data_IF_563775002504
#
_entry.id   IF_563775002504
#
_cell.length_a   1.000
_cell.length_b   1.000
_cell.length_c   1.000
_cell.angle_alpha   90.00
_cell.angle_beta   90.00
_cell.angle_gamma   90.00
#
_symmetry.space_group_name_H-M   'P 1'
#
loop_
_entity.id
_entity.type
_entity.pdbx_description
1 polymer ?
#
# COMPACT_ATOMS: atom_id res chain seq x y z
N UNK A 1 -8.36 29.70 1.47
CA UNK A 1 -9.12 29.72 2.44
C UNK A 1 -8.48 29.14 3.58
N UNK A 2 -8.49 29.17 5.04
CA UNK A 2 -7.55 28.74 5.94
C UNK A 2 -8.45 27.09 6.32
N UNK A 3 -7.51 26.08 6.22
CA UNK A 3 -7.78 24.52 6.89
C UNK A 3 -8.17 24.49 7.79
N UNK A 4 -9.57 23.83 7.92
CA UNK A 4 -10.15 23.71 9.71
C UNK A 4 -9.11 23.02 10.46
N UNK A 5 -8.29 22.79 10.33
CA UNK A 5 -7.02 22.23 11.18
C UNK A 5 -6.90 20.66 10.99
N UNK A 6 -7.95 20.03 9.89
CA UNK A 6 -7.91 18.34 9.32
C UNK A 6 -7.20 18.16 8.67
N UNK A 7 -6.46 16.95 8.91
CA UNK A 7 -5.36 16.14 8.30
C UNK A 7 -6.25 14.91 7.29
N UNK A 8 -5.79 15.42 5.73
CA UNK A 8 -6.60 14.24 4.80
C UNK A 8 -5.44 13.18 4.61
N UNK A 9 -6.33 12.10 4.24
CA UNK A 9 -5.32 10.90 4.04
C UNK A 9 -6.01 10.47 2.85
N UNK A 10 -5.67 9.79 1.92
CA UNK A 10 -5.92 9.38 0.65
C UNK A 10 -4.99 8.00 0.76
N UNK A 11 -6.38 6.64 0.64
CA UNK A 11 -5.32 5.57 1.07
C UNK A 11 -6.14 4.71 -0.24
N UNK A 12 -5.21 4.32 -1.08
CA UNK A 12 -5.45 3.35 -2.35
C UNK A 12 -5.27 1.84 -2.25
N UNK A 13 -6.46 0.98 -2.66
CA UNK A 13 -6.86 -0.52 -1.95
C UNK A 13 -7.25 -0.09 -0.96
N UNK A 14 -7.81 0.89 -0.32
CA UNK A 14 -8.46 0.77 0.97
C UNK A 14 -9.78 0.02 1.71
N UNK A 15 -10.26 -1.16 0.27
CA UNK A 15 -11.52 -1.77 0.48
C UNK A 15 -11.11 -3.13 1.75
N UNK A 16 -10.10 -3.62 1.72
CA UNK A 16 -9.82 -4.30 2.84
C UNK A 16 -8.03 -4.89 3.01
N UNK A 17 -7.84 -5.85 3.61
CA UNK A 17 -6.25 -5.92 3.98
C UNK A 17 -5.97 -4.77 4.49
N UNK A 18 -4.51 -4.18 4.39
CA UNK A 18 -3.40 -3.48 4.82
C UNK A 18 -4.27 -2.40 4.38
N UNK A 19 -4.82 -1.94 3.40
CA UNK A 19 -5.72 -0.68 3.31
C UNK A 19 -6.73 -0.18 4.15
N UNK A 20 -7.62 -1.14 4.27
CA UNK A 20 -8.46 -1.60 5.13
C UNK A 20 -7.88 -0.98 6.98
N UNK A 21 -7.35 -1.96 7.08
CA UNK A 21 -6.57 -1.67 8.66
C UNK A 21 -5.82 -0.26 8.91
N UNK A 22 -5.21 0.35 7.51
CA UNK A 22 -4.50 1.57 7.99
C UNK A 22 -5.52 2.64 7.71
N UNK A 23 -6.56 2.47 6.67
CA UNK A 23 -7.76 3.36 6.98
C UNK A 23 -8.36 3.53 8.21
N UNK A 24 -8.95 2.72 8.88
CA UNK A 24 -9.46 2.76 10.33
C UNK A 24 -8.07 3.20 11.16
N UNK A 25 -7.25 2.78 11.14
CA UNK A 25 -5.73 3.44 12.17
C UNK A 25 -5.87 4.82 12.07
N UNK A 26 -5.71 5.19 10.72
CA UNK A 26 -5.66 6.50 10.28
C UNK A 26 -7.03 7.35 11.28
N UNK A 27 -8.19 6.88 10.24
CA UNK A 27 -9.40 7.83 11.59
C UNK A 27 -9.79 7.45 12.87
N UNK A 28 -9.18 6.57 13.29
CA UNK A 28 -8.90 6.51 15.16
C UNK A 28 -8.01 7.36 15.54
N UNK A 29 -6.81 8.55 14.79
CA UNK A 29 -6.57 9.03 15.05
C UNK A 29 -6.52 10.46 14.91
N UNK A 30 -8.16 10.52 13.78
CA UNK A 30 -8.64 12.09 13.67
C UNK A 30 -8.04 12.26 12.23
N UNK A 31 -7.71 11.29 11.46
CA UNK A 31 -7.75 12.06 10.14
C UNK A 31 -9.06 11.86 8.99
N UNK A 32 -9.03 12.73 8.47
CA UNK A 32 -10.27 12.41 7.29
C UNK A 32 -9.67 11.69 6.17
N UNK A 33 -10.33 10.50 6.09
CA UNK A 33 -9.44 9.76 5.36
C UNK A 33 -11.06 8.81 3.98
N UNK A 34 -10.44 9.38 3.11
CA UNK A 34 -10.79 8.70 1.56
C UNK A 34 -10.16 7.32 1.08
N UNK A 35 -11.15 6.68 0.80
CA UNK A 35 -10.61 5.36 0.73
C UNK A 35 -11.09 5.18 -1.07
N UNK A 36 -9.66 4.41 -1.87
CA UNK A 36 -10.35 4.26 -3.13
C UNK A 36 -9.81 2.66 -3.54
N UNK A 37 -10.27 2.78 -4.65
CA UNK A 37 -10.81 0.97 -5.26
C UNK A 37 -11.02 0.87 -6.23
N UNK A 38 -11.05 -0.44 -7.38
CA UNK A 38 -11.88 -0.88 -8.56
C UNK A 38 -13.43 -0.73 -8.25
N UNK A 39 -13.87 -1.81 -6.57
CA UNK A 39 -15.23 -2.51 -6.35
C UNK A 39 -15.85 -1.02 -5.48
N UNK A 40 -16.82 -0.09 -6.05
CA UNK A 40 -17.68 0.82 -5.44
C UNK A 40 -17.99 0.46 -4.01
N UNK A 41 -18.55 -1.12 -4.31
CA UNK A 41 -19.59 -2.01 -3.17
C UNK A 41 -19.03 -2.42 -2.16
N UNK A 42 -17.28 -2.89 -1.75
CA UNK A 42 -16.28 -3.18 -1.03
C UNK A 42 -16.03 -1.67 -0.42
N UNK A 43 -15.82 -0.81 -0.71
CA UNK A 43 -15.14 0.66 -0.52
C UNK A 43 -16.57 0.86 0.92
N UNK A 44 -17.80 0.56 0.11
CA UNK A 44 -18.93 1.03 0.71
C UNK A 44 -18.69 0.36 2.10
N UNK A 45 -18.84 -1.18 2.05
CA UNK A 45 -19.07 -1.49 3.43
C UNK A 45 -17.86 -1.34 4.13
N UNK A 46 -16.16 -1.01 3.46
CA UNK A 46 -15.14 -0.79 4.42
C UNK A 46 -15.63 0.90 5.01
N UNK A 47 -16.24 0.78 4.22
CA UNK A 47 -16.15 2.59 5.04
C UNK A 47 -16.95 2.77 6.39
N UNK A 48 -18.39 1.78 6.45
CA UNK A 48 -19.17 1.64 6.62
C UNK A 48 -18.88 0.74 8.39
N UNK A 49 -17.57 -0.28 7.94
CA UNK A 49 -17.20 -0.75 8.93
C UNK A 49 -15.83 0.16 9.92
N UNK A 50 -15.60 1.01 9.34
CA UNK A 50 -14.78 1.58 9.63
C UNK A 50 -14.88 2.93 10.50
N UNK A 51 -16.43 3.60 9.89
CA UNK A 51 -17.33 4.82 10.73
C UNK A 51 -17.63 3.82 12.04
N UNK A 52 -18.60 2.46 11.88
CA UNK A 52 -19.00 1.95 13.00
C UNK A 52 -17.85 1.98 14.70
N UNK A 53 -16.55 1.29 13.89
CA UNK A 53 -15.90 1.45 14.76
C UNK A 53 -14.92 2.52 15.57
N UNK A 54 -14.70 3.37 14.77
CA UNK A 54 -14.05 4.30 15.20
C UNK A 54 -14.89 6.14 15.34
N UNK A 55 -16.22 6.13 15.01
CA UNK A 55 -17.36 7.18 15.25
C UNK A 55 -16.57 8.50 14.27
N UNK A 56 -16.01 7.69 12.93
CA UNK A 56 -15.81 8.56 12.03
C UNK A 56 -15.98 8.43 10.50
N UNK A 57 -16.37 8.91 9.83
CA UNK A 57 -16.84 9.45 8.56
C UNK A 57 -15.67 8.97 7.56
N UNK A 58 -15.91 7.92 6.26
CA UNK A 58 -14.70 7.49 5.71
C UNK A 58 -15.10 7.79 4.32
N UNK A 59 -14.60 9.14 3.38
CA UNK A 59 -15.13 8.89 1.79
C UNK A 59 -14.79 7.85 1.19
N UNK A 60 -15.44 7.51 -0.12
CA UNK A 60 -15.37 6.10 -1.13
C UNK A 60 -15.42 7.54 -2.37
N UNK A 61 -14.09 6.96 -2.84
CA UNK A 61 -13.66 7.60 -3.85
C UNK A 61 -12.79 6.29 -5.10
N UNK A 62 -14.25 5.23 -5.76
CA UNK A 62 -13.53 4.63 -6.60
C UNK A 62 -12.83 4.75 -7.73
N UNK A 63 -11.60 4.47 -8.07
CA UNK A 63 -10.09 4.99 -8.53
C UNK A 63 -9.76 3.10 -9.38
N UNK A 64 -9.91 3.21 -10.53
CA UNK A 64 -8.74 1.97 -11.21
C UNK A 64 -7.68 3.04 -11.19
N UNK A 65 -6.23 2.34 -10.43
CA UNK A 65 -4.90 3.00 -10.19
C UNK A 65 -4.58 2.97 -11.78
N UNK A 66 -4.55 2.06 -12.18
CA UNK A 66 -4.02 1.91 -13.66
C UNK A 66 -4.51 2.89 -14.53
N UNK A 67 -5.40 3.94 -14.29
CA UNK A 67 -6.08 4.34 -15.58
C UNK A 67 -5.18 5.52 -15.06
N UNK A 68 -4.48 6.27 -15.36
CA UNK A 68 -3.83 7.75 -14.77
C UNK A 68 -4.98 9.43 -15.00
N UNK A 69 -5.75 9.27 -16.21
CA UNK A 69 -7.22 9.92 -15.95
C UNK A 69 -8.40 9.90 -14.69
N UNK A 70 -8.65 9.02 -14.16
CA UNK A 70 -9.30 8.25 -13.28
C UNK A 70 -8.58 9.17 -12.08
N UNK A 71 -7.07 8.29 -11.64
CA UNK A 71 -6.91 8.84 -10.59
C UNK A 71 -5.96 10.31 -10.60
N UNK A 72 -5.71 10.94 -11.43
CA UNK A 72 -5.91 12.18 -11.43
C UNK A 72 -7.51 12.98 -11.56
N UNK A 73 -8.34 13.07 -11.81
CA UNK A 73 -10.07 12.99 -11.60
C UNK A 73 -10.14 12.95 -10.17
N UNK A 74 -9.49 11.84 -9.52
CA UNK A 74 -10.03 11.44 -7.98
C UNK A 74 -9.09 12.40 -7.29
N UNK A 75 -8.34 12.67 -6.83
CA UNK A 75 -7.38 13.26 -6.79
C UNK A 75 -7.35 15.11 -6.37
N UNK A 76 -8.15 15.43 -8.17
CA UNK A 76 -8.74 16.72 -8.19
C UNK A 76 -9.83 17.10 -7.13
N UNK A 77 -11.21 16.36 -7.45
CA UNK A 77 -12.09 15.78 -6.62
C UNK A 77 -12.01 16.25 -5.10
N UNK A 78 -11.04 15.44 -4.79
CA UNK A 78 -10.71 15.67 -3.00
C UNK A 78 -9.81 17.30 -3.06
N UNK A 79 -8.90 17.63 -4.04
CA UNK A 79 -8.36 19.11 -3.66
C UNK A 79 -9.71 20.11 -3.72
N UNK A 80 -10.81 19.86 -4.58
CA UNK A 80 -12.13 20.61 -4.62
C UNK A 80 -12.90 20.51 -2.84
N UNK A 81 -13.15 19.27 -2.47
CA UNK A 81 -13.38 19.11 -1.54
C UNK A 81 -12.61 19.28 -0.20
N UNK A 82 -11.46 19.51 -0.02
CA UNK A 82 -11.10 19.18 1.13
C UNK A 82 -9.79 20.47 1.15
N UNK A 83 -9.49 20.93 -0.30
CA UNK A 83 -8.80 22.29 -0.31
C UNK A 83 -6.86 21.60 -0.26
N UNK A 84 -6.93 20.07 0.31
CA UNK A 84 -5.47 19.91 0.45
C UNK A 84 -5.61 18.37 0.59
N UNK A 85 -4.20 17.36 0.23
CA UNK A 85 -4.50 15.80 0.46
C UNK A 85 -2.61 16.03 1.61
N UNK A 86 -2.68 15.57 2.84
CA UNK A 86 -1.37 15.78 3.46
C UNK A 86 -0.96 14.11 3.74
N UNK A 87 -1.47 13.15 3.34
CA UNK A 87 -1.20 11.78 3.07
C UNK A 87 -1.38 11.39 2.20
N UNK A 88 -0.56 10.51 1.38
CA UNK A 88 -1.10 9.30 0.49
C UNK A 88 -0.45 8.28 0.86
N UNK A 89 -1.43 7.13 0.72
CA UNK A 89 -0.57 5.51 1.08
C UNK A 89 -1.17 5.09 -0.12
N UNK A 90 0.07 4.93 -1.02
CA UNK A 90 0.06 4.06 -1.83
C UNK A 90 0.01 2.34 -1.69
N UNK A 91 -1.17 1.88 -1.23
CA UNK A 91 -1.10 0.44 -0.68
C UNK A 91 -2.22 -0.78 -1.77
N UNK A 92 -2.38 0.39 -2.87
CA UNK A 92 -3.30 -0.77 -3.86
C UNK A 92 -1.82 -1.61 -4.50
N UNK A 93 -2.19 -3.14 -4.74
CA UNK A 93 -1.60 -3.97 -5.07
C UNK A 93 -1.56 -5.74 -5.39
N UNK A 94 -1.62 -5.94 -6.47
CA UNK A 94 -1.48 -7.97 -6.17
C UNK A 94 -0.54 -8.35 -6.73
N UNK A 95 -0.46 -9.78 -7.05
CA UNK A 95 -0.14 -10.68 -7.40
C UNK A 95 -0.85 -11.97 -8.36
N UNK A 96 -0.34 -11.97 -9.52
CA UNK A 96 -0.89 -13.20 -9.93
C UNK A 96 -0.52 -14.84 -9.64
N UNK A 97 -1.60 -15.61 -9.56
CA UNK A 97 -1.37 -17.31 -9.35
C UNK A 97 -0.14 -17.67 -10.10
N UNK A 98 -0.04 -17.44 -11.54
CA UNK A 98 0.96 -18.46 -12.24
C UNK A 98 2.21 -16.86 -12.43
N UNK A 99 2.77 -17.27 -11.63
CA UNK A 99 3.90 -16.35 -10.93
C UNK A 99 5.52 -16.52 -11.19
N UNK A 100 5.61 -17.80 -11.41
CA UNK A 100 6.77 -18.71 -12.24
C UNK A 100 7.75 -18.08 -13.51
N UNK A 101 8.58 -18.59 -13.32
CA UNK A 101 9.35 -17.99 -14.85
C UNK A 101 8.93 -19.01 -15.93
N UNK A 102 8.47 -19.75 -15.66
CA UNK A 102 7.46 -21.20 -16.71
C UNK A 102 6.43 -20.97 -16.96
N UNK A 103 5.85 -20.20 -16.12
CA UNK A 103 4.00 -19.93 -15.94
C UNK A 103 3.21 -18.06 -16.24
N UNK A 104 4.36 -17.43 -15.73
CA UNK A 104 4.26 -15.99 -15.95
C UNK A 104 3.87 -15.81 -17.65
N UNK A 105 2.81 -15.25 -17.88
CA UNK A 105 1.95 -14.86 -19.04
C UNK A 105 2.45 -13.17 -19.09
N UNK A 106 2.87 -12.75 -19.99
CA UNK A 106 2.99 -11.47 -20.74
C UNK A 106 1.63 -10.34 -19.70
N UNK A 107 0.47 -11.17 -20.13
CA UNK A 107 -1.10 -10.12 -19.53
C UNK A 107 -0.68 -9.79 -17.81
N UNK A 108 -0.29 -10.79 -17.45
CA UNK A 108 0.14 -11.02 -16.00
C UNK A 108 0.62 -10.02 -15.51
N UNK A 109 2.52 -10.07 -16.40
CA UNK A 109 3.24 -9.16 -15.73
C UNK A 109 2.64 -7.14 -15.94
N UNK A 110 2.24 -7.52 -17.01
CA UNK A 110 1.63 -6.07 -17.13
C UNK A 110 0.52 -5.44 -16.50
N UNK A 111 -0.19 -6.82 -16.02
CA UNK A 111 -1.06 -6.14 -14.78
C UNK A 111 -0.51 -5.80 -13.63
N UNK A 112 0.72 -6.84 -13.41
CA UNK A 112 1.68 -6.62 -12.00
C UNK A 112 2.21 -5.06 -12.08
N UNK A 113 2.80 -4.57 -13.36
CA UNK A 113 3.17 -3.51 -13.26
C UNK A 113 2.37 -2.37 -13.44
N UNK A 114 1.19 -2.62 -14.05
CA UNK A 114 0.58 -1.42 -14.04
C UNK A 114 -0.49 -1.13 -12.57
N UNK A 115 -0.59 -2.11 -11.95
CA UNK A 115 -1.13 -1.48 -10.60
C UNK A 115 -0.01 -1.39 -9.45
N UNK A 116 0.75 -2.50 -9.43
CA UNK A 116 1.89 -1.85 -8.60
C UNK A 116 3.49 -1.20 -8.73
N UNK A 117 3.69 -0.41 -9.44
CA UNK A 117 4.43 0.34 -10.05
C UNK A 117 3.80 1.69 -10.47
N UNK A 118 3.06 1.47 -11.87
CA UNK A 118 2.24 3.31 -12.57
C UNK A 118 1.03 3.50 -11.81
N UNK A 119 0.37 2.64 -11.02
CA UNK A 119 -0.46 3.34 -10.31
C UNK A 119 0.46 3.63 -8.93
N UNK A 120 1.42 3.39 -8.50
CA UNK A 120 1.92 4.49 -7.38
C UNK A 120 2.74 5.63 -8.31
N UNK A 121 2.91 5.44 -9.30
CA UNK A 121 3.57 6.52 -10.00
C UNK A 121 2.45 8.27 -10.21
N UNK A 122 1.14 7.26 -10.81
CA UNK A 122 0.05 7.91 -10.96
C UNK A 122 -0.17 8.33 -10.18
N UNK A 123 -0.70 8.30 -8.50
CA UNK A 123 -1.44 8.26 -7.63
C UNK A 123 -0.09 9.14 -6.79
N UNK A 124 0.88 9.23 -6.67
CA UNK A 124 1.90 10.50 -6.65
C UNK A 124 2.17 11.97 -7.53
N UNK A 125 1.69 11.53 -8.72
CA UNK A 125 2.10 12.52 -10.61
C UNK A 125 0.73 13.40 -9.19
N UNK A 126 -0.68 12.85 -9.04
CA UNK A 126 -1.78 13.56 -9.12
C UNK A 126 -2.06 14.55 -7.83
N UNK A 127 -1.09 14.21 -6.63
CA UNK A 127 -1.33 14.71 -5.84
C UNK A 127 0.08 15.41 -5.33
N UNK A 128 1.36 15.61 -6.16
CA UNK A 128 2.41 16.23 -6.27
C UNK A 128 2.19 17.62 -6.06
N UNK A 129 1.98 17.94 -7.27
CA UNK A 129 1.40 19.54 -7.48
C UNK A 129 0.74 20.52 -6.30
N UNK A 130 0.12 19.74 -6.10
CA UNK A 130 -0.60 20.58 -4.40
C UNK A 130 -0.08 20.64 -3.25
N UNK A 131 0.41 19.43 -2.98
CA UNK A 131 1.69 19.26 -1.74
C UNK A 131 3.20 20.41 -1.83
N UNK A 132 3.71 20.34 -3.52
CA UNK A 132 4.42 21.42 -3.33
C UNK A 132 4.05 22.86 -3.14
N UNK A 133 3.44 23.12 -3.71
CA UNK A 133 2.41 24.35 -3.62
C UNK A 133 2.32 24.80 -2.00
N UNK A 134 1.91 24.03 -1.06
CA UNK A 134 2.00 23.85 0.36
C UNK A 134 3.42 23.77 1.28
N UNK A 135 4.24 23.14 0.52
CA UNK A 135 5.77 22.85 0.92
C UNK A 135 5.24 21.63 2.41
N UNK A 136 4.14 20.91 1.61
CA UNK A 136 4.45 19.78 2.73
C UNK A 136 3.26 18.66 2.54
N UNK A 137 3.76 17.33 2.52
CA UNK A 137 2.93 16.18 2.44
C UNK A 137 3.52 15.27 2.64
N UNK A 138 3.13 13.96 2.72
CA UNK A 138 3.80 13.00 3.04
C UNK A 138 3.26 11.76 2.56
N UNK A 139 4.30 10.88 2.04
CA UNK A 139 4.01 9.99 0.55
C UNK A 139 3.51 8.48 1.65
N UNK A 140 3.12 7.36 1.73
CA UNK A 140 3.75 6.09 1.95
C UNK A 140 3.48 4.93 1.22
N UNK A 141 4.39 4.76 0.60
CA UNK A 141 4.52 3.39 -0.47
C UNK A 141 4.78 1.90 0.28
N UNK A 142 3.50 1.34 0.33
CA UNK A 142 3.39 0.10 0.75
C UNK A 142 4.19 -1.09 -0.50
N UNK A 143 5.10 -1.42 0.14
CA UNK A 143 6.43 -2.21 -0.99
C UNK A 143 5.92 -3.49 -0.23
N UNK A 144 6.78 -4.29 -0.14
CA UNK A 144 7.47 -5.67 0.46
C UNK A 144 8.68 -5.91 1.16
N UNK A 145 8.79 -6.84 1.69
CA UNK A 145 9.92 -7.93 1.75
C UNK A 145 10.48 -8.45 -0.07
N UNK A 146 9.52 -8.53 -0.42
CA UNK A 146 10.46 -8.96 -2.15
C UNK A 146 10.94 -7.56 -2.94
N UNK A 147 11.07 -6.75 -2.27
CA UNK A 147 11.30 -5.30 -2.76
C UNK A 147 12.82 -5.49 -2.00
N UNK A 148 13.39 -6.02 -0.82
CA UNK A 148 15.02 -6.62 -0.68
C UNK A 148 15.22 -7.52 -1.08
N UNK A 149 14.46 -8.75 -0.78
CA UNK A 149 15.23 -10.35 -1.21
C UNK A 149 14.08 -10.26 -2.22
N UNK A 150 14.79 -11.28 -2.82
CA UNK A 150 14.23 -12.13 -4.27
C UNK A 150 13.97 -14.02 -3.58
N UNK A 151 12.89 -13.47 -4.61
CA UNK A 151 12.28 -15.62 -3.84
C UNK A 151 11.64 -15.37 -5.05
N UNK A 152 11.67 -16.96 -4.78
CA UNK A 152 10.44 -17.55 -5.85
C UNK A 152 9.20 -17.71 -5.62
N UNK A 153 8.81 -17.53 -4.23
CA UNK A 153 7.26 -17.65 -4.33
C UNK A 153 6.78 -16.64 -4.32
N UNK A 154 7.85 -15.48 -4.52
CA UNK A 154 7.05 -13.85 -5.37
C UNK A 154 6.84 -13.78 -6.79
N UNK A 155 7.37 -14.64 -7.40
CA UNK A 155 7.64 -14.49 -8.39
C UNK A 155 8.61 -12.91 -8.99
N UNK A 156 9.09 -13.43 -10.90
CA UNK A 156 9.71 -11.92 -11.25
C UNK A 156 9.49 -10.58 -11.19
N UNK A 157 7.68 -10.66 -11.55
CA UNK A 157 6.74 -9.86 -11.85
C UNK A 157 7.12 -8.60 -10.64
N UNK A 158 6.03 -9.61 -9.50
CA UNK A 158 5.69 -9.03 -8.21
C UNK A 158 7.37 -7.93 -7.72
N UNK A 159 8.38 -9.10 -7.82
CA UNK A 159 9.82 -8.98 -7.18
C UNK A 159 10.50 -7.36 -7.88
N UNK A 160 10.48 -7.76 -8.78
CA UNK A 160 11.13 -6.28 -9.48
C UNK A 160 10.16 -5.03 -9.59
N UNK A 161 8.98 -4.84 -9.43
CA UNK A 161 7.73 -4.01 -9.48
C UNK A 161 8.00 -3.19 -7.79
N UNK A 162 8.08 -3.96 -6.34
CA UNK A 162 8.51 -3.83 -5.16
C UNK A 162 9.94 -3.52 -5.13
N UNK A 163 10.66 -4.02 -5.52
CA UNK A 163 11.93 -2.70 -5.57
C UNK A 163 12.42 -1.84 -6.74
N UNK A 164 11.34 -1.72 -7.50
CA UNK A 164 11.10 -0.62 -8.25
C UNK A 164 10.66 0.38 -7.29
N UNK A 165 9.85 0.16 -6.53
CA UNK A 165 8.80 1.15 -5.36
C UNK A 165 9.70 1.44 -4.40
N UNK A 166 11.03 0.98 -4.20
CA UNK A 166 12.34 1.11 -2.67
C UNK A 166 13.00 2.21 -3.74
N UNK A 167 13.29 2.53 -5.25
CA UNK A 167 14.09 3.27 -5.66
C UNK A 167 13.47 4.63 -5.68
N UNK A 168 12.12 4.27 -6.58
CA UNK A 168 10.86 5.43 -6.34
C UNK A 168 11.31 6.12 -4.87
N UNK A 169 10.81 5.50 -4.16
CA UNK A 169 10.56 6.42 -3.04
C UNK A 169 11.69 7.05 -2.36
N UNK A 170 13.28 6.30 -2.58
CA UNK A 170 14.56 6.92 -2.50
C UNK A 170 14.74 8.40 -3.49
N UNK A 171 14.18 8.30 -4.55
CA UNK A 171 14.12 8.73 -5.63
C UNK A 171 13.44 10.88 -5.44
N UNK A 172 12.18 9.94 -4.67
CA UNK A 172 11.28 11.62 -4.86
C UNK A 172 12.11 12.12 -3.37
N UNK A 173 12.55 11.21 -2.13
CA UNK A 173 12.64 11.80 -1.14
C UNK A 173 13.78 12.54 -1.30
N UNK A 174 15.38 12.04 -2.10
CA UNK A 174 15.99 13.05 -2.88
C UNK A 174 15.74 14.19 -3.60
N UNK A 175 14.77 14.40 -4.31
CA UNK A 175 14.16 15.45 -5.13
C UNK A 175 13.35 16.43 -3.93
N UNK A 176 12.60 16.24 -3.61
CA UNK A 176 11.37 16.51 -2.68
C UNK A 176 11.59 16.77 -1.41
N UNK A 177 12.59 16.65 -0.77
CA UNK A 177 13.13 17.36 0.24
C UNK A 177 13.14 18.67 0.42
N UNK A 178 13.84 19.68 -0.57
CA UNK A 178 13.64 20.90 -0.67
C UNK A 178 12.44 21.41 -0.98
N UNK A 179 11.27 20.66 -1.17
CA UNK A 179 10.01 21.25 -1.37
C UNK A 179 9.05 21.13 0.06
N UNK A 180 10.03 20.82 1.29
CA UNK A 180 8.90 20.03 2.56
C UNK A 180 8.51 18.39 1.85
N UNK A 181 8.34 17.87 1.37
CA UNK A 181 8.50 17.22 1.23
C UNK A 181 8.41 15.31 1.64
N UNK A 182 8.24 14.62 2.08
CA UNK A 182 8.79 12.97 2.17
C UNK A 182 7.91 12.10 2.04
N UNK A 183 8.66 11.03 1.73
CA UNK A 183 8.19 10.01 1.56
C UNK A 183 8.90 8.33 2.39
N UNK A 184 8.12 7.25 3.01
CA UNK A 184 8.34 6.46 3.57
C UNK A 184 8.16 5.33 2.43
N UNK A 185 9.12 4.52 2.50
CA UNK A 185 9.12 2.98 1.82
C UNK A 185 8.80 1.95 2.71
N UNK A 186 7.31 1.30 3.22
CA UNK A 186 7.15 0.28 4.12
C UNK A 186 7.25 -1.01 2.92
N UNK A 187 7.74 -1.85 3.77
CA UNK A 187 8.05 -2.90 3.29
C UNK A 187 7.71 -3.94 4.41
N UNK A 188 6.46 -4.39 4.42
CA UNK A 188 5.96 -5.48 5.21
C UNK A 188 6.26 -7.06 4.95
N UNK A 189 6.39 -8.00 5.72
CA UNK A 189 6.80 -9.33 5.38
C UNK A 189 5.38 -9.79 5.09
N UNK A 190 5.01 -11.03 5.91
CA UNK A 190 4.07 -12.00 5.32
C UNK A 190 2.48 -10.81 6.29
N UNK A 191 1.75 -10.97 5.81
CA UNK A 191 0.86 -10.35 6.48
C UNK A 191 -0.96 -11.11 5.75
N UNK A 192 -1.37 -11.97 7.11
CA UNK A 192 -2.43 -12.27 6.73
C UNK A 192 -3.87 -11.24 6.17
N UNK A 193 -3.82 -11.17 4.71
CA UNK A 193 -4.48 -10.72 3.74
C UNK A 193 -5.20 -11.09 2.72
N UNK A 194 -5.93 -11.08 2.33
CA UNK A 194 -7.17 -11.60 1.11
C UNK A 194 -6.35 -12.27 0.01
N UNK A 195 -4.94 -11.34 -0.35
CA UNK A 195 -3.98 -12.14 -1.17
C UNK A 195 -3.30 -13.29 -1.27
N UNK A 196 -2.98 -13.76 0.30
CA UNK A 196 -3.00 -15.13 0.57
C UNK A 196 -3.35 -16.02 0.19
N UNK A 197 -5.11 -15.79 -0.37
CA UNK A 197 -5.55 -16.45 -0.94
C UNK A 197 -5.87 -17.20 -2.75
N UNK A 198 -4.60 -15.93 -3.03
CA UNK A 198 -4.59 -16.24 -4.78
C UNK A 198 -2.66 -16.69 -5.04
N UNK A 199 -2.43 -17.46 -3.93
CA UNK A 199 -1.01 -18.06 -3.92
C UNK A 199 -1.00 -19.40 -4.48
N UNK A 200 -0.33 -19.95 -5.15
CA UNK A 200 -0.58 -21.33 -5.77
C UNK A 200 -0.55 -22.60 -4.73
N UNK A 201 -0.87 -21.81 -3.69
CA UNK A 201 -0.96 -23.19 -2.19
C UNK A 201 -1.03 -22.16 -1.40
N UNK A 202 -2.19 -21.81 -1.10
CA UNK A 202 -2.90 -20.83 0.07
C UNK A 202 -1.93 -21.40 1.40
N UNK A 203 -1.65 -20.50 2.37
CA UNK A 203 -1.62 -20.84 4.05
C UNK A 203 -2.47 -21.52 4.38
N UNK A 204 -2.36 -22.24 5.49
CA UNK A 204 -3.44 -22.41 6.33
C UNK A 204 -3.73 -21.61 7.18
N UNK A 205 -5.05 -21.77 8.07
CA UNK A 205 -5.25 -20.67 9.53
C UNK A 205 -4.43 -20.62 10.20
N UNK A 206 -3.71 -21.65 10.88
CA UNK A 206 -2.21 -21.83 12.05
C UNK A 206 -1.63 -20.66 11.34
N UNK A 207 -0.96 -20.99 9.90
CA UNK A 207 0.39 -20.21 9.55
C UNK A 207 -0.53 -18.56 9.32
N UNK A 208 -1.56 -18.67 8.57
CA UNK A 208 -2.02 -17.07 8.45
C UNK A 208 -2.20 -16.11 10.27
N UNK A 209 -1.81 -17.14 11.10
CA UNK A 209 -1.97 -16.63 13.02
C UNK A 209 -0.65 -16.02 13.11
N UNK A 210 0.18 -16.85 12.72
CA UNK A 210 1.61 -16.42 13.17
C UNK A 210 2.49 -15.31 12.20
N UNK A 211 1.50 -14.89 11.22
CA UNK A 211 2.01 -13.53 10.02
C UNK A 211 1.40 -12.50 11.06
N UNK A 212 2.17 -11.29 10.39
CA UNK A 212 1.39 -10.16 10.61
C UNK A 212 0.72 -9.78 10.24
N UNK A 213 -0.50 -8.88 10.96
CA UNK A 213 -1.90 -9.29 10.74
C UNK A 213 -2.22 -7.33 10.05
N UNK A 214 -2.81 -7.23 9.58
CA UNK A 214 -3.03 -5.61 8.23
C UNK A 214 -3.09 -4.61 9.49
N UNK A 215 -3.25 -4.90 10.55
CA UNK A 215 -3.75 -3.97 12.20
C UNK A 215 -1.86 -3.84 12.47
N UNK A 216 -1.07 -4.45 11.75
CA UNK A 216 -0.06 -4.51 12.82
C UNK A 216 0.75 -3.24 11.38
N UNK A 217 0.23 -3.19 10.26
CA UNK A 217 1.13 -2.46 9.63
C UNK A 217 0.29 -1.28 9.18
N UNK A 218 -1.31 -1.34 9.72
CA UNK A 218 -2.15 -0.07 9.71
C UNK A 218 -1.43 0.79 10.78
N UNK A 219 -1.12 0.45 12.49
CA UNK A 219 -0.77 1.07 12.69
C UNK A 219 1.01 1.36 12.63
N UNK A 220 1.84 0.94 11.68
CA UNK A 220 2.92 1.11 11.30
C UNK A 220 2.78 2.12 10.60
N UNK A 221 1.95 2.66 9.54
CA UNK A 221 1.37 3.66 8.68
C UNK A 221 0.67 5.53 9.29
N UNK A 222 0.00 4.65 10.60
CA UNK A 222 -0.48 5.73 11.35
C UNK A 222 1.21 6.23 12.16
N UNK A 223 2.00 5.61 12.72
CA UNK A 223 3.04 5.99 12.99
C UNK A 223 4.15 7.01 12.17
N UNK A 224 3.93 6.52 11.26
CA UNK A 224 5.18 7.48 10.00
C UNK A 224 4.09 8.54 9.81
N UNK A 225 2.60 8.37 9.58
CA UNK A 225 2.23 9.51 9.37
C UNK A 225 2.00 10.84 10.44
N UNK A 226 2.30 9.95 11.94
CA UNK A 226 2.21 10.63 13.26
C UNK A 226 3.81 11.79 13.47
N UNK A 227 4.80 11.43 12.27
CA UNK A 227 6.12 12.02 12.54
C UNK A 227 5.89 13.65 12.42
N UNK A 228 6.88 14.23 12.94
CA UNK A 228 7.12 15.84 13.24
C UNK A 228 7.52 16.07 11.22
N UNK A 229 6.87 17.33 10.94
CA UNK A 229 7.16 18.02 9.50
C UNK A 229 8.68 17.27 9.13
N UNK A 230 9.64 17.46 9.98
CA UNK A 230 10.96 17.73 9.72
C UNK A 230 11.43 16.41 9.93
N UNK A 231 10.84 15.35 10.01
CA UNK A 231 11.19 13.63 10.16
C UNK A 231 11.27 13.02 9.17
N UNK A 232 12.03 12.50 8.40
CA UNK A 232 11.60 11.84 6.84
C UNK A 232 12.16 9.91 7.87
N UNK A 233 11.13 9.32 7.78
CA UNK A 233 11.16 7.79 8.06
C UNK A 233 11.25 7.20 6.27
N UNK A 234 12.72 6.86 5.78
CA UNK A 234 12.88 6.73 4.68
C UNK A 234 12.02 5.36 4.62
N UNK A 235 12.92 4.35 4.87
CA UNK A 235 12.37 2.87 5.22
C UNK A 235 11.91 2.36 6.06
N UNK A 236 10.85 1.45 6.16
CA UNK A 236 10.00 0.64 7.67
C UNK A 236 10.39 -0.67 7.06
N UNK A 237 11.05 -1.62 7.45
CA UNK A 237 11.50 -3.06 7.19
C UNK A 237 10.69 -4.09 8.62
N UNK A 238 9.79 -4.27 8.37
CA UNK A 238 8.73 -5.12 9.35
C UNK A 238 8.32 -6.78 8.91
N UNK A 239 8.24 -7.61 10.10
CA UNK A 239 8.09 -8.95 9.85
C UNK A 239 7.76 -9.68 10.75
N UNK A 240 6.90 -11.01 10.87
CA UNK A 240 6.71 -11.47 12.31
C UNK A 240 7.87 -11.81 12.61
N UNK A 241 7.86 -12.30 13.98
CA UNK A 241 8.84 -12.70 14.59
C UNK A 241 9.39 -14.06 14.29
N UNK A 242 7.96 -14.83 14.11
CA UNK A 242 8.74 -16.75 12.88
C UNK A 242 8.28 -16.16 11.46
N UNK A 243 9.09 -15.02 11.51
CA UNK A 243 9.49 -15.05 9.95
C UNK A 243 10.33 -16.44 9.27
N UNK A 244 9.71 -16.97 8.36
CA UNK A 244 10.17 -18.49 7.61
C UNK A 244 11.35 -17.89 6.83
N UNK A 245 11.44 -16.50 6.20
CA UNK A 245 12.77 -16.16 5.49
C UNK A 245 14.09 -16.49 6.08
N UNK A 246 13.83 -15.98 7.62
CA UNK A 246 14.89 -16.14 8.69
C UNK A 246 15.05 -17.47 9.40
N UNK A 247 14.08 -18.70 9.19
CA UNK A 247 13.88 -19.95 9.72
C UNK A 247 14.52 -20.52 8.78
N UNK A 248 15.28 -20.58 7.60
CA UNK A 248 15.75 -21.64 6.47
C UNK A 248 14.78 -22.58 6.34
N UNK A 249 13.62 -22.34 6.44
CA UNK A 249 12.93 -24.01 6.38
C UNK A 249 11.81 -23.75 5.28
N UNK A 250 11.96 -22.84 3.88
CA UNK A 250 10.39 -23.59 3.25
C UNK A 250 10.55 -24.98 3.31
N UNK A 251 9.85 -25.57 4.25
CA UNK A 251 9.84 -27.13 3.70
C UNK A 251 8.96 -27.37 2.45
N UNK A 252 9.04 -28.47 1.25
CA UNK A 252 8.15 -28.38 0.27
C UNK A 252 6.56 -28.76 0.85
N UNK A 253 6.20 -29.06 2.29
CA UNK A 253 5.03 -28.67 2.69
C UNK A 253 4.39 -27.13 2.66
N UNK A 254 5.42 -26.49 3.04
CA UNK A 254 5.31 -24.93 3.35
C UNK A 254 5.05 -23.86 2.14
N UNK A 255 6.12 -24.38 0.74
CA UNK A 255 5.69 -23.84 -0.29
C UNK A 255 5.21 -24.86 -1.06
N UNK A 256 4.03 -25.93 -1.28
CA UNK A 256 3.55 -26.41 -1.76
C UNK A 256 3.88 -26.89 -3.63
N UNK A 257 5.17 -27.95 -3.28
CA UNK A 257 5.95 -28.68 -4.91
C UNK A 257 6.04 -27.51 -5.37
N UNK A 258 7.37 -26.55 -4.93
CA UNK A 258 8.29 -26.32 -6.66
C UNK A 258 8.67 -27.49 -6.50
N UNK A 259 8.18 -28.43 -7.56
CA UNK A 259 8.29 -29.25 -8.00
C UNK A 259 9.54 -29.81 -8.24
N UNK A 260 10.13 -31.20 -8.15
CA UNK A 260 11.17 -31.79 -8.18
C UNK A 260 11.24 -31.84 -9.44
N UNK A 261 12.13 -31.47 -9.87
CA UNK A 261 12.87 -31.33 -11.10
C UNK A 261 14.20 -32.25 -10.91
#
# INVERSE_FOLDING_TARGET
MATNGKRIAWVTGGGSGIGFASSEALAADGWTVAISGRRPEVLVDAAKRIGDKTGKEVDVVPVDVTRADQVKAAARSMLAKYGQIDLLVNNAGLNVPKRSWNELEIDGWDQIVDVNLNGVLYSIHAVLPAMRDRKSGTIINVASWAGRIVSQMTGPAYTATKHAILALTHSFNMEECRNGLRACCLSPGEVATPIMKQRPVPPTDEVMSKMLQPEDVGRTIAFVASMPPHVCVNEILISPVANRAFLGTYSSADTGALGSA
#
